data_IF_538999737496
#
_entry.id   IF_538999737496
#
_cell.length_a   1.000
_cell.length_b   1.000
_cell.length_c   1.000
_cell.angle_alpha   90.00
_cell.angle_beta   90.00
_cell.angle_gamma   90.00
#
_symmetry.space_group_name_H-M   'P 1'
#
loop_
_entity.id
_entity.type
_entity.pdbx_description
1 polymer ?
#
# COMPACT_ATOMS: atom_id res chain seq x y z
N UNK A 1 8.33 15.67 -3.33
CA UNK A 1 7.92 14.10 -3.16
C UNK A 1 8.84 13.80 -4.72
N UNK A 2 10.08 12.65 -4.44
CA UNK A 2 11.05 12.09 -4.92
C UNK A 2 10.14 11.31 -5.88
N UNK A 3 9.04 10.74 -5.10
CA UNK A 3 8.00 9.14 -5.07
C UNK A 3 7.13 9.84 -5.74
N UNK A 4 6.28 8.91 -6.63
CA UNK A 4 4.79 9.12 -6.11
C UNK A 4 3.87 7.99 -5.19
N UNK A 5 4.51 6.76 -4.88
CA UNK A 5 4.12 5.50 -3.93
C UNK A 5 5.72 5.71 -3.54
N UNK A 6 5.90 5.00 -2.23
CA UNK A 6 6.62 3.69 -1.84
C UNK A 6 5.92 2.62 -1.40
N UNK A 7 6.21 1.50 -1.95
CA UNK A 7 5.99 0.17 -1.73
C UNK A 7 6.81 -0.49 -0.48
N UNK A 8 5.96 -0.62 0.61
CA UNK A 8 6.58 -1.41 1.94
C UNK A 8 5.89 -2.74 1.60
N UNK A 9 6.79 -3.63 1.20
CA UNK A 9 6.25 -5.51 0.88
C UNK A 9 7.64 -6.17 2.04
N UNK A 10 7.58 -7.61 1.96
CA UNK A 10 8.37 -8.51 2.32
C UNK A 10 9.39 -9.02 1.39
N UNK A 11 10.13 -8.92 1.59
CA UNK A 11 11.06 -9.64 0.22
C UNK A 11 11.00 -10.52 -0.64
N UNK A 12 10.14 -11.50 -0.18
CA UNK A 12 9.37 -12.76 -1.24
C UNK A 12 8.64 -11.84 -2.15
N UNK A 13 7.78 -10.89 -1.98
CA UNK A 13 6.73 -10.29 -2.80
C UNK A 13 7.07 -9.41 -3.93
N UNK A 14 8.58 -9.28 -3.63
CA UNK A 14 9.40 -8.57 -4.94
C UNK A 14 8.80 -8.95 -6.07
N UNK A 15 9.15 -10.32 -6.16
CA UNK A 15 8.84 -10.96 -7.60
C UNK A 15 7.34 -10.28 -8.09
N UNK A 16 6.48 -10.73 -7.18
CA UNK A 16 4.77 -10.17 -8.07
C UNK A 16 5.39 -8.68 -8.27
N UNK A 17 5.63 -7.53 -7.53
CA UNK A 17 5.91 -6.33 -7.81
C UNK A 17 7.00 -6.27 -9.15
N UNK A 18 7.46 -6.67 -9.04
CA UNK A 18 8.58 -6.77 -10.60
C UNK A 18 7.91 -7.42 -11.87
N UNK A 19 6.64 -8.09 -11.70
CA UNK A 19 6.07 -8.75 -12.66
C UNK A 19 4.75 -7.76 -12.81
N UNK A 20 4.37 -7.75 -12.52
CA UNK A 20 2.82 -7.11 -12.21
C UNK A 20 2.90 -5.43 -12.14
N UNK A 21 3.00 -5.20 -10.67
CA UNK A 21 3.35 -3.57 -10.16
C UNK A 21 4.28 -2.67 -10.91
N UNK A 22 5.22 -2.65 -11.04
CA UNK A 22 6.21 -1.92 -12.14
C UNK A 22 5.31 -1.53 -13.70
N UNK A 23 5.07 -2.81 -14.37
CA UNK A 23 4.45 -2.72 -15.33
C UNK A 23 3.49 -1.62 -15.59
N UNK A 24 2.21 -1.96 -14.24
CA UNK A 24 0.78 -1.40 -14.64
C UNK A 24 1.20 -0.20 -13.81
N UNK A 25 2.16 0.03 -13.17
CA UNK A 25 2.11 1.39 -12.43
C UNK A 25 3.35 2.41 -13.36
N UNK A 26 4.42 1.85 -13.65
CA UNK A 26 6.03 2.95 -13.93
C UNK A 26 5.16 2.90 -15.28
N UNK A 27 5.39 1.83 -16.45
CA UNK A 27 5.32 1.95 -17.66
C UNK A 27 3.89 2.26 -18.09
N UNK A 28 2.85 1.76 -17.65
CA UNK A 28 1.60 2.09 -18.14
C UNK A 28 0.94 3.19 -17.67
N UNK A 29 1.56 4.06 -16.89
CA UNK A 29 0.53 5.06 -16.22
C UNK A 29 1.68 6.18 -15.44
N UNK A 30 2.99 6.07 -15.84
CA UNK A 30 4.04 7.23 -15.33
C UNK A 30 4.06 7.23 -14.02
N UNK A 31 3.84 6.36 -12.78
CA UNK A 31 4.48 6.91 -11.35
C UNK A 31 5.39 6.40 -11.30
N UNK A 32 6.09 7.09 -10.46
CA UNK A 32 7.39 6.67 -10.03
C UNK A 32 7.54 6.28 -8.61
N UNK A 33 7.91 4.73 -8.55
CA UNK A 33 7.84 3.88 -7.25
C UNK A 33 9.24 4.07 -6.65
N UNK A 34 9.13 3.86 -5.30
CA UNK A 34 10.57 3.81 -4.35
C UNK A 34 10.14 2.33 -3.62
N UNK A 35 11.00 1.56 -4.47
CA UNK A 35 10.86 -0.01 -4.07
C UNK A 35 12.57 -0.24 -3.58
N UNK A 36 12.12 -0.99 -2.37
CA UNK A 36 13.73 -0.80 -1.55
C UNK A 36 14.53 -1.71 -1.71
N UNK A 37 14.46 -3.01 -2.61
CA UNK A 37 15.67 -3.57 -3.40
C UNK A 37 16.11 -3.03 -4.49
N UNK A 38 15.69 -1.88 -4.89
CA UNK A 38 16.08 -1.30 -6.01
C UNK A 38 17.17 -0.01 -5.36
N UNK A 39 16.58 0.60 -4.84
CA UNK A 39 16.97 2.40 -3.99
C UNK A 39 17.59 2.07 -2.60
N UNK A 40 18.09 0.89 -2.26
CA UNK A 40 18.36 0.56 -0.90
C UNK A 40 20.28 0.90 -0.98
N UNK A 41 20.31 1.99 0.23
CA UNK A 41 21.48 2.65 0.45
C UNK A 41 22.21 1.66 1.64
N UNK A 42 23.67 0.86 1.40
CA UNK A 42 24.20 0.30 2.68
C UNK A 42 24.80 1.07 3.76
N UNK A 43 24.53 0.91 4.51
CA UNK A 43 25.03 0.95 6.18
C UNK A 43 24.07 1.80 6.90
N UNK A 44 23.03 2.13 6.47
CA UNK A 44 21.50 2.91 7.65
C UNK A 44 20.66 2.08 8.49
N UNK A 45 20.39 2.32 9.23
CA UNK A 45 18.86 1.70 10.13
C UNK A 45 17.58 1.22 9.32
N UNK A 46 17.49 0.26 9.51
CA UNK A 46 15.83 0.15 8.98
C UNK A 46 14.78 1.06 8.95
N UNK A 47 14.88 1.29 10.23
CA UNK A 47 13.83 1.93 10.53
C UNK A 47 13.87 3.88 9.75
N UNK A 48 15.46 4.10 9.85
CA UNK A 48 15.59 5.38 8.88
C UNK A 48 15.22 5.17 7.63
N UNK A 49 15.40 4.44 7.32
CA UNK A 49 15.45 3.84 5.52
C UNK A 49 13.95 3.82 5.19
N UNK A 50 13.09 3.15 6.42
CA UNK A 50 11.76 3.06 6.29
C UNK A 50 10.93 4.77 6.26
N UNK A 51 11.52 5.47 7.35
CA UNK A 51 11.27 6.92 7.89
C UNK A 51 11.06 7.97 6.20
N UNK A 52 12.63 7.50 5.59
CA UNK A 52 13.05 8.41 4.37
C UNK A 52 11.96 7.67 3.26
N UNK A 53 12.19 6.69 2.93
CA UNK A 53 10.87 6.51 1.72
C UNK A 53 9.72 6.39 2.02
N UNK A 54 9.02 6.81 3.23
CA UNK A 54 7.99 7.41 3.25
C UNK A 54 7.97 8.52 3.01
N UNK A 55 9.08 9.34 3.86
CA UNK A 55 9.30 11.62 3.69
C UNK A 55 9.17 11.50 2.08
N UNK A 56 10.00 10.86 1.13
CA UNK A 56 10.27 10.62 -0.13
C UNK A 56 9.17 11.03 -1.35
N UNK A 57 8.07 10.13 -0.67
CA UNK A 57 6.75 9.64 -1.06
C UNK A 57 5.92 10.28 -1.50
N UNK A 58 4.55 10.46 -2.00
CA UNK A 58 3.20 11.46 -1.79
C UNK A 58 2.74 10.04 -0.70
N UNK A 59 2.36 8.65 -1.01
CA UNK A 59 1.66 7.59 -0.60
C UNK A 59 2.54 6.51 -0.14
N UNK A 60 2.05 6.01 0.50
CA UNK A 60 2.54 4.47 0.98
C UNK A 60 1.42 3.05 0.98
N UNK A 61 2.57 2.48 -0.55
CA UNK A 61 1.19 1.38 -0.43
C UNK A 61 2.34 0.18 0.80
N UNK A 62 1.14 -0.05 1.28
CA UNK A 62 1.47 -1.76 2.13
C UNK A 62 0.98 -2.66 1.42
N UNK A 63 1.99 -3.37 0.79
CA UNK A 63 1.77 -4.67 0.41
C UNK A 63 1.72 -5.85 1.42
N UNK A 64 0.33 -6.19 1.59
CA UNK A 64 0.07 -7.29 2.91
C UNK A 64 0.21 -8.28 2.26
N UNK A 65 0.73 -9.34 3.08
CA UNK A 65 0.58 -10.48 2.56
C UNK A 65 1.31 -11.64 4.41
N UNK A 66 0.79 -12.52 4.48
CA UNK A 66 0.96 -13.10 5.90
C UNK A 66 2.57 -13.37 6.42
N UNK A 67 3.57 -13.27 5.14
CA UNK A 67 4.82 -12.83 5.80
C UNK A 67 5.15 -11.60 5.66
N UNK A 68 4.77 -10.60 5.36
CA UNK A 68 4.66 -9.33 5.22
C UNK A 68 4.50 -9.13 7.27
N UNK A 69 3.48 -9.19 7.21
CA UNK A 69 2.83 -9.21 8.52
C UNK A 69 3.81 -10.15 9.75
N UNK A 70 4.15 -10.80 9.57
CA UNK A 70 5.23 -11.93 10.09
C UNK A 70 6.09 -10.75 10.56
N UNK A 71 6.94 -10.65 9.49
CA UNK A 71 8.56 -10.07 10.02
C UNK A 71 8.66 -8.99 9.69
N UNK A 72 7.76 -7.66 8.81
CA UNK A 72 8.17 -6.21 8.52
C UNK A 72 7.22 -5.57 8.87
N UNK A 73 6.16 -5.73 9.28
CA UNK A 73 4.95 -5.23 9.63
C UNK A 73 5.57 -4.56 10.84
N UNK A 74 6.60 -4.98 12.05
CA UNK A 74 6.74 -4.43 13.36
C UNK A 74 7.48 -4.13 13.21
N UNK A 75 8.39 -3.42 12.56
CA UNK A 75 9.69 -2.55 12.18
C UNK A 75 9.04 -1.36 11.34
N UNK A 76 7.91 -1.30 10.39
CA UNK A 76 7.31 -0.60 9.55
C UNK A 76 6.54 0.17 10.99
N UNK A 77 5.45 -0.34 11.53
CA UNK A 77 5.20 0.21 12.78
C UNK A 77 5.90 0.78 13.74
N UNK A 78 7.00 0.71 14.18
CA UNK A 78 7.42 1.15 15.28
C UNK A 78 8.33 2.29 14.52
N UNK A 79 9.02 2.40 13.35
CA UNK A 79 9.01 3.51 12.39
C UNK A 79 8.06 4.46 12.23
N UNK A 80 6.84 4.42 12.00
CA UNK A 80 6.00 5.09 12.08
C UNK A 80 5.31 5.49 13.59
N UNK A 81 4.99 5.15 14.27
CA UNK A 81 4.76 5.02 15.66
C UNK A 81 5.88 6.38 16.06
N UNK A 82 6.97 5.96 16.20
CA UNK A 82 8.17 7.04 16.42
C UNK A 82 8.41 8.05 15.92
N UNK A 83 7.85 8.17 14.68
CA UNK A 83 8.47 9.74 13.76
C UNK A 83 7.09 10.13 13.87
N UNK A 84 5.93 9.79 14.52
CA UNK A 84 4.44 10.45 13.94
C UNK A 84 3.98 10.62 13.07
N UNK A 85 4.63 9.48 12.04
CA UNK A 85 4.42 9.32 10.42
C UNK A 85 3.02 9.82 10.03
N UNK A 86 2.11 9.31 10.85
CA UNK A 86 0.73 9.44 10.67
C UNK A 86 -0.53 10.46 11.32
N UNK A 87 0.30 11.11 12.39
CA UNK A 87 -0.56 12.03 13.11
C UNK A 87 -0.74 12.76 12.69
N UNK A 88 -0.54 13.63 11.51
CA UNK A 88 -0.18 14.80 10.54
C UNK A 88 -1.35 14.76 9.75
N UNK A 89 -2.15 13.92 9.48
CA UNK A 89 -3.37 13.86 8.03
C UNK A 89 -2.76 13.93 7.09
N UNK A 90 -1.41 13.81 7.00
CA UNK A 90 -1.05 14.40 5.21
C UNK A 90 -0.71 13.14 4.56
N UNK A 91 -0.55 11.93 4.79
CA UNK A 91 0.21 10.76 5.12
C UNK A 91 -0.80 9.67 4.62
N UNK A 92 -0.81 9.12 3.04
CA UNK A 92 -1.87 8.46 2.49
C UNK A 92 -1.63 7.31 2.59
N UNK A 93 -1.44 5.91 3.54
CA UNK A 93 -1.60 5.06 3.40
C UNK A 93 -2.32 4.21 2.63
N UNK A 94 -2.37 3.25 1.29
CA UNK A 94 -2.75 2.53 1.07
C UNK A 94 -3.15 1.13 1.16
N UNK A 95 -3.56 0.08 1.51
CA UNK A 95 -3.32 -1.24 2.13
C UNK A 95 -3.68 -1.95 0.65
N UNK A 96 -2.50 -2.71 0.05
CA UNK A 96 -2.92 -4.09 -0.81
C UNK A 96 -3.16 -5.29 0.21
N UNK A 97 -4.04 -6.10 0.11
CA UNK A 97 -3.56 -7.57 0.10
C UNK A 97 -3.82 -8.13 -0.49
N UNK A 98 -2.33 -8.80 -1.14
CA UNK A 98 -1.92 -9.74 -1.79
C UNK A 98 -2.19 -11.30 -1.93
N UNK A 99 -1.75 -11.18 -1.12
CA UNK A 99 -2.21 -12.56 -0.55
C UNK A 99 -3.61 -13.07 0.95
N UNK A 100 -4.09 -13.57 0.96
CA UNK A 100 -5.30 -14.25 1.72
C UNK A 100 -4.16 -13.67 3.16
N UNK A 101 -4.83 -13.06 3.90
CA UNK A 101 -4.45 -13.42 5.32
C UNK A 101 -5.13 -14.31 6.26
N UNK A 102 -4.33 -14.85 6.90
CA UNK A 102 -5.30 -15.91 8.25
C UNK A 102 -6.00 -15.16 9.07
N UNK A 103 -6.96 -15.94 9.45
CA UNK A 103 -7.84 -15.21 10.54
C UNK A 103 -7.31 -14.94 11.91
N UNK A 104 -7.34 -13.84 12.19
CA UNK A 104 -6.40 -13.41 13.71
C UNK A 104 -5.08 -13.13 13.76
N UNK A 105 -4.84 -13.10 12.38
CA UNK A 105 -3.31 -12.59 11.97
C UNK A 105 -3.12 -10.96 11.52
N UNK A 106 -4.31 -10.29 11.49
CA UNK A 106 -4.61 -9.32 11.51
C UNK A 106 -4.72 -8.91 13.07
N UNK A 107 -3.35 -8.32 13.73
CA UNK A 107 -3.63 -7.45 15.27
C UNK A 107 -4.16 -6.21 15.71
N UNK A 108 -4.10 -5.70 16.35
CA UNK A 108 -4.99 -4.74 16.74
C UNK A 108 -4.52 -3.04 15.72
N UNK A 109 -3.48 -3.50 15.64
CA UNK A 109 -2.37 -2.21 15.40
C UNK A 109 -2.75 -2.53 13.81
N UNK A 110 -2.31 -3.53 12.87
CA UNK A 110 -2.60 -3.88 11.11
C UNK A 110 -4.32 -3.75 11.23
N UNK A 111 -4.79 -3.87 11.83
CA UNK A 111 -6.41 -3.74 12.08
C UNK A 111 -6.61 -2.24 12.08
N UNK A 112 -6.18 -1.13 12.73
CA UNK A 112 -6.52 0.28 12.97
C UNK A 112 -6.34 0.55 11.31
N UNK A 113 -4.90 0.33 10.89
CA UNK A 113 -4.43 0.92 9.13
C UNK A 113 -5.80 0.44 8.43
N UNK A 114 -6.24 -0.88 8.47
CA UNK A 114 -7.47 -1.63 7.61
C UNK A 114 -8.68 -1.25 7.64
N UNK A 115 -9.06 -1.06 8.75
CA UNK A 115 -10.18 -0.29 9.35
C UNK A 115 -10.57 1.22 9.30
N UNK A 116 -9.63 2.01 8.59
CA UNK A 116 -9.45 3.42 8.85
C UNK A 116 -8.97 3.95 7.25
N UNK A 117 -9.16 2.87 6.33
CA UNK A 117 -8.68 3.48 5.21
C UNK A 117 -9.23 2.07 4.07
N UNK A 118 -9.43 2.51 2.77
CA UNK A 118 -9.37 1.70 2.01
C UNK A 118 -8.71 0.56 1.92
N UNK A 119 -8.94 -0.96 1.05
CA UNK A 119 -7.57 -1.53 1.11
C UNK A 119 -8.18 -2.36 -0.16
N UNK A 120 -7.31 -2.47 -0.89
CA UNK A 120 -7.82 -3.30 -2.56
C UNK A 120 -7.26 -4.71 -1.81
N UNK A 121 -7.77 -5.78 -2.75
CA UNK A 121 -7.95 -7.28 -2.72
C UNK A 121 -7.02 -7.77 -4.40
N UNK A 122 -6.01 -8.13 -4.56
CA UNK A 122 -5.11 -8.94 -5.66
C UNK A 122 -6.30 -10.10 -5.53
N UNK A 123 -6.89 -10.35 -7.04
CA UNK A 123 -7.14 -11.79 -7.43
C UNK A 123 -6.82 -12.02 -8.25
N UNK A 124 -5.86 -13.22 -8.23
CA UNK A 124 -4.86 -13.84 -9.67
C UNK A 124 -6.02 -14.66 -10.86
N UNK A 125 -7.19 -15.24 -10.50
CA UNK A 125 -8.05 -15.98 -10.71
C UNK A 125 -9.03 -14.92 -11.70
N UNK A 126 -9.32 -13.61 -11.20
CA UNK A 126 -10.14 -12.83 -12.18
C UNK A 126 -9.61 -11.65 -12.62
N UNK A 127 -9.73 -11.74 -14.24
CA UNK A 127 -9.70 -10.69 -14.91
C UNK A 127 -9.93 -9.51 -14.49
N UNK A 128 -10.62 -9.43 -14.81
CA UNK A 128 -11.99 -7.81 -14.36
C UNK A 128 -11.77 -7.63 -12.54
N UNK A 129 -11.50 -8.29 -11.96
CA UNK A 129 -10.94 -7.79 -10.70
C UNK A 129 -9.54 -7.13 -10.67
N UNK A 130 -8.90 -7.60 -11.61
CA UNK A 130 -7.40 -7.24 -11.68
C UNK A 130 -7.80 -5.53 -12.09
N UNK A 131 -7.99 -5.70 -13.56
CA UNK A 131 -8.42 -4.55 -14.40
C UNK A 131 -8.64 -3.41 -13.17
N UNK A 132 -10.19 -3.92 -12.40
CA UNK A 132 -10.73 -2.89 -11.47
C UNK A 132 -9.54 -2.20 -10.11
N UNK A 133 -8.70 -3.36 -9.99
CA UNK A 133 -8.13 -3.27 -8.83
C UNK A 133 -6.99 -2.56 -9.36
N UNK A 134 -6.18 -2.55 -10.18
CA UNK A 134 -4.82 -1.23 -11.02
C UNK A 134 -6.33 -0.05 -11.05
N UNK A 135 -7.26 -0.05 -11.77
CA UNK A 135 -7.89 1.60 -12.01
C UNK A 135 -8.09 2.27 -10.11
N UNK A 136 -8.28 1.07 -9.54
CA UNK A 136 -8.89 1.63 -8.08
C UNK A 136 -7.37 2.10 -7.50
N UNK A 137 -6.29 1.23 -7.21
CA UNK A 137 -5.17 1.52 -7.54
C UNK A 137 -4.80 3.00 -7.78
N UNK A 138 -4.32 3.02 -9.44
CA UNK A 138 -4.03 4.97 -9.75
C UNK A 138 -4.91 5.17 -9.59
N UNK A 139 -6.16 5.36 -8.90
CA UNK A 139 -7.46 6.69 -8.70
C UNK A 139 -6.85 6.98 -6.83
N UNK A 140 -6.43 6.23 -6.62
CA UNK A 140 -6.16 6.01 -5.09
C UNK A 140 -4.62 6.70 -4.78
N UNK A 141 -3.65 6.83 -5.74
CA UNK A 141 -2.11 7.34 -5.92
C UNK A 141 -2.28 8.81 -6.44
N UNK A 142 -3.54 9.18 -7.59
CA UNK A 142 -3.81 10.62 -7.95
C UNK A 142 -4.12 11.13 -6.77
N UNK A 143 -5.23 11.02 -6.10
CA UNK A 143 -6.13 11.37 -5.15
C UNK A 143 -5.07 12.25 -4.26
N UNK A 144 -5.47 13.45 -4.08
CA UNK A 144 -4.90 14.47 -2.92
C UNK A 144 -5.40 13.88 -1.41
N UNK A 145 -6.69 13.30 -1.58
CA UNK A 145 -7.29 12.99 -0.29
C UNK A 145 -7.73 12.01 -0.54
N UNK A 146 -8.10 10.74 0.59
CA UNK A 146 -9.07 9.71 0.52
C UNK A 146 -9.89 9.77 -0.46
N UNK A 147 -10.09 8.70 -1.15
CA UNK A 147 -11.43 8.34 -1.91
C UNK A 147 -12.50 7.84 -0.70
N UNK A 148 -13.23 8.64 -0.93
CA UNK A 148 -14.74 8.44 0.02
C UNK A 148 -15.50 7.90 -0.82
N UNK A 149 -15.26 6.52 -0.89
CA UNK A 149 -16.57 5.73 -1.74
C UNK A 149 -17.56 5.61 -1.07
N UNK A 150 -18.26 6.74 -0.57
CA UNK A 150 -19.65 6.57 0.08
C UNK A 150 -20.52 6.99 -0.86
N UNK A 151 -20.26 7.24 -1.89
CA UNK A 151 -21.45 7.88 -2.72
C UNK A 151 -21.62 6.07 -4.16
N UNK A 152 -22.51 5.12 -3.13
CA UNK A 152 -23.54 4.09 -3.89
C UNK A 152 -24.81 3.82 -3.34
N UNK A 153 -25.75 5.26 -3.44
CA UNK A 153 -26.75 5.64 -2.94
C UNK A 153 -27.28 5.69 -4.66
N UNK A 154 -28.07 5.70 -4.67
CA UNK A 154 -29.19 4.66 -4.59
C UNK A 154 -29.89 3.50 -6.37
N UNK A 155 -30.21 2.45 -5.79
CA UNK A 155 -30.89 1.40 -7.11
C UNK A 155 -32.37 2.35 -6.51
N UNK A 156 -32.90 3.04 -6.97
CA UNK A 156 -34.70 3.18 -7.29
C UNK A 156 -35.44 2.26 -7.23
N UNK A 157 -35.86 1.55 -6.77
CA UNK A 157 -36.93 0.78 -6.99
C UNK A 157 -38.32 0.96 -6.95
N UNK A 158 -39.02 2.39 -7.36
CA UNK A 158 -40.13 2.41 -7.71
C UNK A 158 -40.90 1.31 -8.13
N UNK A 159 -41.93 0.34 -7.34
CA UNK A 159 -43.32 -0.25 -7.99
C UNK A 159 -44.17 -0.53 -6.50
#
# INVERSE_FOLDING_TARGET
>A
YKFDAFVAHDYDDFGWIRQHMIPQLEEGRNFRLCIGERDFIPGSQLEEVIVDNIRNSRKTILLLTPKFIQSEWCDFELAMSRNKLFASGRDVVIAVILKPLPVGSINGRVYNVLKSRLYLEWNPDDIHAQELFWAKLTDALRSGQTLDLTDSSEIREDA
#
